data_IF_002246595938
#
_entry.id   IF_002246595938
#
_cell.length_a   1.000
_cell.length_b   1.000
_cell.length_c   1.000
_cell.angle_alpha   90.00
_cell.angle_beta   90.00
_cell.angle_gamma   90.00
#
_symmetry.space_group_name_H-M   'P 1'
#
loop_
_entity.id
_entity.type
_entity.pdbx_description
1 polymer ?
#
# COMPACT_ATOMS: atom_id res chain seq x y z
N UNK A 1 -7.65 -11.55 7.35
CA UNK A 1 -9.09 -11.79 6.53
C UNK A 1 -8.63 -11.76 5.08
N UNK A 2 -9.24 -12.60 4.66
CA UNK A 2 -8.91 -13.59 3.60
C UNK A 2 -9.26 -12.06 2.63
N UNK A 3 -7.96 -12.17 1.22
CA UNK A 3 -8.28 -10.56 0.36
C UNK A 3 -9.59 -10.39 -0.01
N UNK A 4 -9.90 -11.41 -1.00
CA UNK A 4 -11.46 -10.88 -1.29
C UNK A 4 -12.09 -10.69 -0.24
N UNK A 5 -12.43 -11.13 0.77
CA UNK A 5 -13.35 -10.32 2.05
C UNK A 5 -12.78 -8.85 1.97
N UNK A 6 -11.59 -8.65 2.49
CA UNK A 6 -11.25 -7.24 2.44
C UNK A 6 -11.41 -6.52 0.94
N UNK A 7 -11.11 -7.17 -0.11
CA UNK A 7 -11.77 -6.09 -1.25
C UNK A 7 -13.50 -6.20 -1.14
N UNK A 8 -13.85 -7.01 -0.77
CA UNK A 8 -15.57 -6.94 -0.83
C UNK A 8 -16.26 -5.77 0.15
N UNK A 9 -15.38 -5.54 1.17
CA UNK A 9 -15.98 -5.04 2.22
C UNK A 9 -15.53 -3.32 1.88
N UNK A 10 -14.41 -3.07 1.30
CA UNK A 10 -14.07 -1.19 0.72
C UNK A 10 -14.84 -1.42 -0.56
N UNK A 11 -15.29 -2.29 -1.65
CA UNK A 11 -16.14 -2.11 -2.77
C UNK A 11 -17.41 -1.65 -2.06
N UNK A 12 -18.03 -2.33 -0.96
CA UNK A 12 -19.67 -1.70 -0.21
C UNK A 12 -19.52 -0.41 -0.22
N UNK A 13 -17.97 -0.05 0.85
CA UNK A 13 -17.77 1.13 1.68
C UNK A 13 -17.99 2.07 0.22
N UNK A 14 -17.38 1.94 -0.31
CA UNK A 14 -16.93 2.75 -1.25
C UNK A 14 -17.68 3.52 -2.01
N UNK A 15 -19.06 2.32 -2.23
CA UNK A 15 -20.62 2.39 -2.95
C UNK A 15 -21.29 3.29 -2.19
N UNK A 16 -21.83 3.07 -1.10
CA UNK A 16 -22.03 3.38 -0.20
C UNK A 16 -21.47 4.80 0.56
N UNK A 17 -20.55 5.25 -0.06
CA UNK A 17 -19.89 6.62 0.61
C UNK A 17 -19.90 7.53 -1.08
N UNK A 18 -19.96 6.83 -1.84
CA UNK A 18 -20.61 7.25 -2.77
C UNK A 18 -21.88 7.89 -2.93
N UNK A 19 -22.57 7.23 -2.20
CA UNK A 19 -24.03 6.92 -2.87
C UNK A 19 -24.02 8.84 -2.19
N UNK A 20 -23.82 8.14 -0.82
CA UNK A 20 -24.17 9.54 0.55
C UNK A 20 -23.64 10.58 0.46
N UNK A 21 -22.28 10.55 -0.60
CA UNK A 21 -21.77 11.91 -0.98
C UNK A 21 -22.11 12.48 -2.28
N UNK A 22 -23.38 11.65 -3.29
CA UNK A 22 -23.63 12.41 -4.13
C UNK A 22 -25.05 13.32 -3.96
N UNK A 23 -25.41 12.04 -2.97
CA UNK A 23 -27.25 12.53 -2.41
C UNK A 23 -26.75 14.11 -1.71
N UNK A 24 -25.72 14.33 -0.74
CA UNK A 24 -25.18 15.34 -0.70
C UNK A 24 -25.15 16.63 -1.56
N UNK A 25 -24.92 15.97 -2.52
CA UNK A 25 -24.30 17.22 -3.18
C UNK A 25 -25.70 17.84 -4.23
N UNK A 26 -26.74 17.39 -4.36
CA UNK A 26 -27.93 17.31 -4.68
C UNK A 26 -29.01 18.73 -4.41
N UNK A 27 -28.81 19.27 -3.26
CA UNK A 27 -29.55 20.50 -2.92
C UNK A 27 -28.54 21.60 -3.14
N UNK A 28 -27.24 21.77 -3.06
CA UNK A 28 -26.19 22.52 -3.58
C UNK A 28 -26.25 23.13 -5.04
N UNK A 29 -26.53 21.85 -5.97
CA UNK A 29 -26.63 21.68 -6.66
C UNK A 29 -27.83 22.32 -7.74
N UNK A 30 -29.08 22.32 -7.22
CA UNK A 30 -30.38 22.53 -7.62
C UNK A 30 -30.77 23.93 -7.09
N UNK A 31 -29.85 24.52 -5.91
CA UNK A 31 -30.21 25.88 -5.71
C UNK A 31 -29.07 26.73 -6.84
N UNK A 32 -27.76 26.43 -6.81
CA UNK A 32 -26.64 27.30 -7.46
C UNK A 32 -26.91 26.73 -8.91
N UNK A 33 -27.72 26.00 -9.52
CA UNK A 33 -27.63 25.86 -10.92
C UNK A 33 -29.09 26.39 -11.61
N UNK A 34 -28.88 27.32 -12.54
CA UNK A 34 -29.88 27.88 -13.04
C UNK A 34 -30.53 27.21 -14.53
N UNK A 35 -29.29 27.27 -15.49
CA UNK A 35 -28.91 26.77 -16.59
C UNK A 35 -28.71 25.20 -16.53
N UNK A 36 -29.39 24.56 -17.58
CA UNK A 36 -28.69 23.13 -17.80
C UNK A 36 -29.26 22.28 -16.53
N UNK A 37 -29.85 22.73 -15.61
CA UNK A 37 -30.30 22.12 -13.88
C UNK A 37 -30.12 21.07 -13.98
N UNK A 38 -30.87 20.12 -14.91
CA UNK A 38 -31.12 18.31 -14.45
C UNK A 38 -29.97 18.05 -15.29
N UNK A 39 -29.29 18.62 -16.15
CA UNK A 39 -28.16 17.28 -16.56
C UNK A 39 -26.84 18.07 -15.07
N UNK A 40 -26.94 19.65 -14.45
CA UNK A 40 -25.62 19.93 -13.54
C UNK A 40 -25.83 18.87 -12.65
N UNK A 41 -27.06 18.55 -12.04
CA UNK A 41 -27.59 17.78 -10.57
C UNK A 41 -26.88 16.46 -10.72
N UNK A 42 -27.21 15.71 -12.27
CA UNK A 42 -26.93 14.45 -12.51
C UNK A 42 -25.27 14.64 -12.35
N UNK A 43 -24.82 15.28 -12.76
CA UNK A 43 -22.98 15.48 -12.91
C UNK A 43 -22.54 15.99 -11.47
N UNK A 44 -23.09 16.67 -10.49
CA UNK A 44 -22.65 16.45 -9.17
C UNK A 44 -23.12 15.38 -8.63
N UNK A 45 -24.43 14.74 -8.50
CA UNK A 45 -24.62 13.87 -8.05
C UNK A 45 -23.30 12.79 -8.36
N UNK A 46 -23.17 12.14 -9.47
CA UNK A 46 -22.23 11.13 -10.12
C UNK A 46 -19.90 11.44 -10.05
N UNK A 47 -20.05 12.48 -9.33
CA UNK A 47 -18.64 13.44 -9.55
C UNK A 47 -18.11 12.75 -8.11
N UNK A 48 -18.58 12.64 -7.01
CA UNK A 48 -18.56 12.31 -5.77
C UNK A 48 -17.90 10.80 -6.06
N UNK A 49 -18.67 9.80 -6.22
CA UNK A 49 -18.75 8.21 -7.10
C UNK A 49 -17.33 8.50 -8.25
N UNK A 50 -17.06 8.89 -9.49
CA UNK A 50 -16.39 8.91 -10.21
C UNK A 50 -14.75 9.41 -9.56
N UNK A 51 -15.24 10.25 -8.54
CA UNK A 51 -13.61 10.28 -7.59
C UNK A 51 -13.47 9.16 -6.74
N UNK A 52 -14.11 8.96 -5.69
CA UNK A 52 -13.74 7.83 -5.40
C UNK A 52 -13.20 6.13 -5.96
N UNK A 53 -14.22 6.08 -7.11
CA UNK A 53 -14.39 4.89 -8.01
C UNK A 53 -12.77 5.03 -8.50
N UNK A 54 -12.26 6.41 -9.33
CA UNK A 54 -10.85 6.33 -10.15
C UNK A 54 -9.69 6.00 -8.76
N UNK A 55 -9.63 7.11 -7.88
CA UNK A 55 -8.95 6.99 -6.98
C UNK A 55 -8.58 5.71 -6.42
N UNK A 56 -9.81 4.89 -5.74
CA UNK A 56 -9.90 3.36 -5.38
C UNK A 56 -8.78 2.37 -6.22
N UNK A 57 -9.59 2.58 -7.54
CA UNK A 57 -8.97 1.68 -8.65
C UNK A 57 -7.79 1.65 -9.04
N UNK A 58 -7.05 2.97 -9.09
CA UNK A 58 -5.88 3.70 -9.26
C UNK A 58 -4.69 2.84 -8.48
N UNK A 59 -5.35 3.69 -7.40
CA UNK A 59 -4.49 2.87 -6.01
C UNK A 59 -4.24 1.97 -6.01
N UNK A 60 -5.04 0.51 -6.04
CA UNK A 60 -4.84 -0.72 -6.52
C UNK A 60 -3.73 -1.00 -7.20
N UNK A 61 -4.21 -0.46 -8.56
CA UNK A 61 -2.95 -0.90 -9.52
C UNK A 61 -1.57 -0.43 -8.90
N UNK A 62 -1.68 1.11 -8.95
CA UNK A 62 -0.10 1.51 -8.07
C UNK A 62 -0.04 0.26 -7.22
N UNK A 63 -0.53 -0.30 -6.04
CA UNK A 63 -0.20 -1.12 -5.25
C UNK A 63 0.49 -3.07 -5.38
N UNK A 64 0.16 -2.91 -6.75
CA UNK A 64 0.37 -4.06 -7.64
C UNK A 64 1.23 -4.03 -8.06
N UNK A 65 1.26 -3.15 -8.72
CA UNK A 65 2.82 -2.39 -9.90
C UNK A 65 3.79 -2.18 -8.54
N UNK A 66 4.01 -1.71 -7.51
CA UNK A 66 5.08 -1.66 -6.52
C UNK A 66 5.23 -2.60 -5.68
N UNK A 67 4.06 -3.17 -5.91
CA UNK A 67 4.59 -5.17 -4.48
C UNK A 67 5.59 -5.96 -5.81
N UNK A 68 5.41 -5.62 -7.26
CA UNK A 68 6.18 -6.35 -7.86
C UNK A 68 7.63 -5.36 -8.49
N UNK A 69 7.48 -4.41 -8.33
CA UNK A 69 8.83 -3.89 -8.47
C UNK A 69 9.58 -3.58 -7.32
N UNK A 70 9.43 -3.55 -6.06
CA UNK A 70 9.90 -3.39 -4.71
C UNK A 70 10.37 -5.04 -4.13
N UNK A 71 9.19 -6.05 -5.19
CA UNK A 71 9.25 -7.51 -4.15
C UNK A 71 8.71 -7.78 -2.81
N UNK A 72 7.77 -7.10 -2.73
CA UNK A 72 7.05 -6.63 -1.07
C UNK A 72 5.52 -7.44 -1.91
N UNK A 73 4.44 -7.50 -0.61
CA UNK A 73 3.38 -8.04 -1.07
C UNK A 73 2.34 -6.56 -1.13
N UNK A 74 1.77 -6.75 -1.80
CA UNK A 74 0.28 -5.63 -2.04
C UNK A 74 0.14 -4.78 -1.04
N UNK A 75 0.42 -4.89 0.19
CA UNK A 75 -0.19 -4.34 2.00
C UNK A 75 -1.53 -4.73 1.80
N UNK A 76 -2.39 -5.92 1.46
CA UNK A 76 -3.61 -5.60 1.66
C UNK A 76 -3.68 -7.57 2.29
N UNK A 77 -4.23 -7.18 3.55
CA UNK A 77 -4.25 -8.20 4.62
C UNK A 77 -4.00 -7.90 6.41
N UNK A 78 -3.91 -8.99 6.85
CA UNK A 78 -3.23 -9.14 8.07
C UNK A 78 -1.55 -9.24 7.87
N UNK A 79 -0.90 -10.13 7.27
CA UNK A 79 0.60 -9.98 6.97
C UNK A 79 0.96 -9.36 5.95
N UNK A 80 2.16 -9.34 5.92
CA UNK A 80 3.63 -8.60 4.69
C UNK A 80 4.12 -8.90 4.66
N UNK A 81 5.22 -8.81 3.76
CA UNK A 81 6.51 -9.31 3.21
C UNK A 81 7.34 -8.08 2.25
N UNK A 82 8.72 -7.94 2.88
CA UNK A 82 9.63 -7.43 2.61
C UNK A 82 10.88 -8.53 2.18
N UNK A 83 11.53 -7.58 0.44
CA UNK A 83 12.27 -8.97 -0.14
C UNK A 83 13.37 -8.50 0.41
N UNK A 84 14.26 -8.89 0.85
CA UNK A 84 15.58 -8.99 1.41
C UNK A 84 16.74 -9.38 0.26
N UNK A 85 17.91 -8.98 0.31
CA UNK A 85 18.82 -9.79 -0.84
C UNK A 85 18.87 -11.37 -1.41
N UNK A 86 19.21 -11.94 -2.30
CA UNK A 86 19.69 -13.47 -2.45
C UNK A 86 18.19 -14.26 -2.34
N UNK A 87 17.05 -14.04 -2.68
CA UNK A 87 15.46 -14.54 -2.33
C UNK A 87 15.60 -15.03 -0.52
N UNK A 88 15.58 -13.78 0.11
CA UNK A 88 15.42 -13.87 1.12
C UNK A 88 14.33 -12.81 1.42
N UNK A 89 13.12 -12.86 2.50
CA UNK A 89 12.63 -11.61 2.92
C UNK A 89 12.20 -12.11 4.57
N UNK A 90 11.87 -10.66 4.98
CA UNK A 90 11.16 -10.49 6.24
C UNK A 90 9.64 -10.12 6.07
N UNK A 91 9.27 -11.59 6.54
CA UNK A 91 8.04 -11.72 6.59
C UNK A 91 7.14 -11.54 8.11
N UNK A 92 5.96 -11.25 7.98
CA UNK A 92 5.43 -10.82 9.57
C UNK A 92 4.22 -10.56 9.41
N UNK A 93 3.18 -11.00 10.59
CA UNK A 93 1.54 -11.50 10.58
C UNK A 93 0.82 -10.32 11.98
N UNK A 94 -0.07 -9.84 11.58
CA UNK A 94 -0.40 -8.99 12.51
C UNK A 94 0.32 -8.00 13.72
N UNK A 95 1.54 -8.38 14.40
CA UNK A 95 2.10 -7.88 15.32
C UNK A 95 3.56 -7.82 14.69
N UNK A 96 4.66 -7.04 15.46
CA UNK A 96 6.06 -7.05 14.66
C UNK A 96 6.38 -8.27 15.64
N UNK A 97 5.96 -8.86 16.55
CA UNK A 97 6.49 -9.86 17.18
C UNK A 97 6.51 -11.24 16.39
N UNK A 98 5.45 -11.30 15.55
CA UNK A 98 5.65 -12.22 14.77
C UNK A 98 6.10 -12.15 13.41
N UNK A 99 7.07 -11.32 13.33
CA UNK A 99 8.25 -11.04 12.21
C UNK A 99 9.21 -12.44 11.87
N UNK A 100 9.42 -12.89 10.99
CA UNK A 100 10.74 -13.85 10.83
C UNK A 100 11.17 -13.43 9.10
N UNK A 101 12.75 -14.27 9.28
CA UNK A 101 13.33 -14.39 8.11
C UNK A 101 13.37 -15.22 7.22
N UNK A 102 12.54 -15.54 5.84
CA UNK A 102 12.41 -16.98 5.37
C UNK A 102 12.90 -16.70 4.15
N UNK A 103 13.13 -17.79 3.39
CA UNK A 103 13.49 -17.66 1.87
C UNK A 103 11.87 -17.64 1.08
N UNK A 104 11.84 -16.76 0.41
CA UNK A 104 11.00 -15.86 -0.50
C UNK A 104 9.95 -17.63 -1.44
N UNK A 105 11.01 -18.43 -1.84
CA UNK A 105 10.39 -19.46 -2.71
C UNK A 105 10.61 -20.62 -2.07
N UNK A 106 10.36 -20.84 -1.05
CA UNK A 106 10.30 -22.37 -0.13
C UNK A 106 8.93 -22.59 0.07
N UNK A 107 8.47 -23.33 -0.38
CA UNK A 107 6.82 -24.04 -0.43
C UNK A 107 6.88 -24.47 0.88
N UNK A 108 7.98 -25.21 1.97
CA UNK A 108 7.58 -25.58 3.08
C UNK A 108 7.70 -24.10 3.89
N UNK A 109 8.08 -22.90 3.76
CA UNK A 109 7.84 -22.23 4.79
C UNK A 109 8.82 -22.05 5.89
N UNK A 110 9.94 -22.63 5.50
CA UNK A 110 11.09 -22.79 7.32
C UNK A 110 11.33 -20.98 7.50
N UNK A 111 11.11 -21.28 8.23
CA UNK A 111 11.14 -19.68 8.77
C UNK A 111 12.60 -19.59 9.90
N UNK A 112 13.65 -19.01 9.27
CA UNK A 112 15.56 -19.08 9.29
C UNK A 112 15.24 -18.68 10.82
N UNK A 113 15.04 -17.50 10.84
CA UNK A 113 15.15 -16.36 12.10
C UNK A 113 13.45 -16.28 12.30
N UNK A 114 13.49 -16.80 13.69
CA UNK A 114 11.85 -16.40 14.33
C UNK A 114 11.65 -15.16 15.01
N UNK A 115 10.39 -14.82 15.23
CA UNK A 115 10.03 -13.35 16.26
C UNK A 115 10.99 -11.92 15.94
N UNK A 116 11.57 -11.88 14.34
CA UNK A 116 12.07 -10.42 14.36
C UNK A 116 11.40 -9.59 14.53
N UNK A 117 11.41 -8.58 15.54
CA UNK A 117 11.22 -7.30 16.06
C UNK A 117 11.81 -6.56 15.28
N UNK A 118 13.44 -5.82 15.23
CA UNK A 118 14.08 -5.03 14.81
C UNK A 118 15.25 -5.65 13.90
N UNK A 119 15.61 -4.72 12.93
CA UNK A 119 16.73 -5.22 12.25
C UNK A 119 17.28 -3.92 11.16
N UNK A 120 18.34 -4.17 11.19
CA UNK A 120 19.17 -3.38 9.59
C UNK A 120 19.75 -4.12 8.96
N UNK A 121 19.51 -3.99 7.46
CA UNK A 121 20.53 -4.78 6.41
C UNK A 121 21.64 -3.92 6.17
N UNK A 122 22.95 -4.46 6.36
CA UNK A 122 24.44 -3.99 6.33
C UNK A 122 25.06 -5.06 5.25
N UNK A 123 25.27 -4.57 4.28
CA UNK A 123 25.56 -5.07 2.83
C UNK A 123 25.02 -6.47 2.47
N UNK A 124 25.74 -7.42 2.73
CA UNK A 124 24.77 -9.27 2.75
C UNK A 124 24.66 -9.39 4.23
N UNK A 125 24.59 -9.11 4.97
CA UNK A 125 23.77 -9.39 6.31
C UNK A 125 22.93 -8.65 6.69
N UNK A 126 22.12 -8.78 7.66
CA UNK A 126 20.88 -8.16 8.16
C UNK A 126 21.42 -8.39 9.87
N UNK A 127 21.22 -7.44 10.65
CA UNK A 127 21.59 -7.72 11.54
C UNK A 127 19.71 -7.45 12.86
N UNK A 128 19.57 -7.83 13.91
CA UNK A 128 18.26 -7.44 14.50
C UNK A 128 18.24 -7.89 15.90
N UNK A 129 17.08 -8.26 16.61
CA UNK A 129 16.75 -8.48 17.51
C UNK A 129 15.25 -9.58 17.40
N UNK A 130 15.80 -10.73 17.89
CA UNK A 130 14.40 -12.02 17.49
C UNK A 130 14.45 -12.47 19.11
N UNK A 131 13.34 -12.62 19.60
CA UNK A 131 13.21 -13.39 20.70
C UNK A 131 14.14 -12.85 22.09
N UNK A 132 13.73 -11.43 22.39
CA UNK A 132 14.52 -10.63 23.11
C UNK A 132 16.18 -10.64 23.05
N UNK A 133 16.63 -11.49 22.05
CA UNK A 133 17.99 -11.60 21.74
C UNK A 133 18.78 -10.98 20.17
N UNK A 134 19.60 -10.48 20.25
CA UNK A 134 20.74 -10.37 18.89
C UNK A 134 20.84 -11.09 17.94
N UNK A 135 20.61 -11.36 16.69
CA UNK A 135 21.08 -11.84 16.15
C UNK A 135 21.81 -11.33 14.87
N UNK A 136 22.31 -12.21 13.94
CA UNK A 136 23.26 -11.98 12.93
C UNK A 136 22.80 -12.76 11.72
N UNK A 137 22.30 -12.49 10.62
CA UNK A 137 22.26 -13.61 9.44
C UNK A 137 22.64 -13.40 8.29
N UNK A 138 23.68 -13.80 7.47
CA UNK A 138 24.61 -13.66 6.41
C UNK A 138 23.18 -14.22 4.73
N UNK A 139 22.95 -13.17 4.62
CA UNK A 139 22.52 -12.99 2.95
C UNK A 139 23.14 -14.08 2.38
N UNK A 140 24.00 -14.53 1.91
CA UNK A 140 24.98 -15.08 1.03
C UNK A 140 24.79 -16.84 1.14
N UNK A 141 24.42 -16.83 2.48
CA UNK A 141 24.57 -18.27 2.70
C UNK A 141 24.07 -19.04 3.39
N UNK A 142 23.08 -18.13 3.97
CA UNK A 142 21.92 -18.18 5.07
C UNK A 142 22.43 -18.95 6.29
N UNK A 143 23.67 -18.23 7.02
CA UNK A 143 24.06 -18.96 8.32
C UNK A 143 23.81 -17.89 8.90
N UNK A 144 23.53 -17.85 10.15
CA UNK A 144 22.90 -17.08 11.18
C UNK A 144 23.72 -17.34 12.25
N UNK A 145 23.33 -16.21 13.33
CA UNK A 145 24.29 -16.32 14.51
C UNK A 145 23.17 -15.49 15.86
N UNK A 146 22.48 -16.28 16.45
CA UNK A 146 21.73 -16.04 17.60
C UNK A 146 21.82 -15.97 18.52
N UNK A 147 20.80 -15.87 19.55
CA UNK A 147 21.01 -15.60 21.32
C UNK A 147 22.26 -15.01 21.33
N UNK A 148 22.73 -13.88 20.88
CA UNK A 148 23.53 -12.88 21.03
C UNK A 148 23.39 -12.31 21.99
N UNK A 149 24.48 -11.53 22.76
CA UNK A 149 24.17 -10.37 23.76
C UNK A 149 24.47 -9.03 23.49
N UNK A 150 24.42 -7.98 22.97
CA UNK A 150 24.67 -6.85 22.80
C UNK A 150 26.34 -6.78 22.42
N UNK A 151 27.15 -7.29 23.89
CA UNK A 151 28.37 -7.08 23.44
C UNK A 151 28.98 -8.14 22.89
N UNK A 152 28.62 -9.18 22.52
CA UNK A 152 28.61 -10.29 21.36
C UNK A 152 28.55 -9.96 19.65
N UNK A 153 27.51 -9.09 19.71
CA UNK A 153 27.19 -8.37 18.59
C UNK A 153 28.19 -7.39 18.20
N UNK A 154 28.51 -6.66 19.16
CA UNK A 154 29.62 -4.97 19.02
C UNK A 154 30.75 -5.96 18.91
N UNK A 155 31.53 -7.30 19.22
CA UNK A 155 32.52 -7.84 18.42
C UNK A 155 32.62 -8.31 17.35
N UNK A 156 31.68 -8.17 16.46
CA UNK A 156 31.50 -8.28 14.96
C UNK A 156 31.41 -7.07 14.17
N UNK A 157 30.52 -6.03 14.93
CA UNK A 157 29.80 -4.74 14.11
C UNK A 157 30.16 -3.81 15.27
N UNK A 158 30.93 -2.42 14.66
CA UNK A 158 31.23 -1.03 15.67
C UNK A 158 30.09 -0.86 16.01
N UNK A 159 29.50 -0.11 17.05
CA UNK A 159 28.46 0.26 18.02
C UNK A 159 28.13 1.41 17.06
N UNK A 160 28.97 1.92 16.65
CA UNK A 160 28.50 3.59 16.09
C UNK A 160 27.31 3.12 14.94
N UNK A 161 27.76 1.96 14.06
CA UNK A 161 26.70 1.22 12.56
C UNK A 161 25.63 0.82 13.19
N UNK A 162 25.24 0.48 14.28
CA UNK A 162 24.37 -0.06 14.96
C UNK A 162 22.88 0.85 14.94
N UNK A 163 21.97 0.58 14.04
CA UNK A 163 20.83 1.61 13.98
C UNK A 163 19.48 0.61 13.41
N UNK A 164 19.16 -0.37 14.60
CA UNK A 164 18.22 -1.01 14.25
C UNK A 164 16.63 -0.58 14.24
N UNK A 165 16.18 -0.96 13.20
CA UNK A 165 14.65 -0.11 12.97
C UNK A 165 13.77 -1.36 13.50
N UNK A 166 12.32 -1.22 14.07
CA UNK A 166 10.97 -1.94 14.28
C UNK A 166 10.78 -2.70 12.35
N UNK A 167 10.42 -3.59 12.67
CA UNK A 167 10.46 -4.33 11.28
C UNK A 167 9.07 -3.85 10.23
N UNK A 168 8.37 -3.10 11.20
CA UNK A 168 6.71 -2.53 10.18
C UNK A 168 7.63 -1.10 9.58
N UNK A 169 8.35 -0.53 10.42
CA UNK A 169 8.98 0.73 9.71
C UNK A 169 10.13 0.33 9.11
N UNK A 170 10.92 -0.51 9.09
CA UNK A 170 11.62 -1.36 7.66
C UNK A 170 10.65 -1.24 6.62
N UNK A 171 9.48 -1.90 6.69
CA UNK A 171 8.80 -2.21 6.00
C UNK A 171 8.14 -1.31 4.94
N UNK A 172 8.01 -0.28 6.01
CA UNK A 172 6.80 1.31 5.61
C UNK A 172 7.86 1.89 5.09
N UNK A 173 9.14 2.18 5.51
CA UNK A 173 10.21 2.91 4.55
C UNK A 173 10.44 2.83 3.37
N UNK A 174 10.65 0.98 3.04
CA UNK A 174 11.08 0.65 1.77
C UNK A 174 9.66 1.27 0.98
N UNK A 175 8.26 1.67 1.10
CA UNK A 175 6.93 1.58 -0.09
C UNK A 175 7.13 3.38 0.08
N UNK A 176 7.14 3.97 1.49
CA UNK A 176 6.94 5.01 1.32
C UNK A 176 6.90 6.47 -0.14
N UNK A 177 8.34 6.11 -0.59
CA UNK A 177 8.51 7.08 -1.95
C UNK A 177 7.81 6.42 -3.00
N UNK A 178 7.51 5.56 -3.56
CA UNK A 178 6.54 4.71 -3.95
C UNK A 178 5.17 4.97 -4.01
N UNK A 179 5.00 4.70 -2.98
CA UNK A 179 3.39 5.30 -2.18
C UNK A 179 3.04 6.83 -2.71
N UNK A 180 3.94 7.45 -2.21
CA UNK A 180 3.96 8.71 -2.54
C UNK A 180 3.59 8.98 -3.55
N UNK A 181 4.59 8.85 -4.42
CA UNK A 181 4.34 9.16 -6.15
C UNK A 181 3.18 8.52 -6.81
N UNK A 182 2.60 7.41 -6.36
CA UNK A 182 1.81 7.02 -6.91
C UNK A 182 0.29 7.86 -6.53
N UNK A 183 0.44 8.26 -4.84
CA UNK A 183 -0.75 8.85 -4.63
C UNK A 183 -1.01 10.03 -5.68
N UNK A 184 -0.07 10.71 -5.87
CA UNK A 184 0.54 12.15 -6.30
C UNK A 184 -0.05 11.73 -8.31
N UNK A 185 0.01 10.58 -8.58
CA UNK A 185 -0.24 10.22 -9.76
C UNK A 185 -1.58 9.57 -9.86
N UNK A 186 -2.28 9.05 -8.96
CA UNK A 186 -3.76 8.73 -8.50
C UNK A 186 -4.86 10.03 -8.47
N UNK A 187 -4.20 10.94 -7.71
CA UNK A 187 -5.31 12.28 -7.68
C UNK A 187 -4.86 13.30 -8.87
N UNK A 188 -4.07 12.94 -9.59
CA UNK A 188 -4.31 13.63 -11.09
C UNK A 188 -5.07 12.62 -11.87
N UNK A 189 -4.70 11.56 -11.95
CA UNK A 189 -5.91 10.59 -12.57
C UNK A 189 -6.96 10.91 -11.72
N UNK A 190 -7.68 11.67 -10.81
CA UNK A 190 -8.77 11.24 -10.37
C UNK A 190 -9.73 12.62 -10.79
N UNK A 191 -8.47 13.83 -10.86
CA UNK A 191 -8.84 15.39 -11.30
C UNK A 191 -9.22 15.08 -12.72
N UNK A 192 -8.43 13.90 -13.68
CA UNK A 192 -8.77 14.04 -14.91
C UNK A 192 -10.09 13.96 -15.34
N UNK A 193 -10.16 12.01 -14.75
CA UNK A 193 -11.92 11.79 -14.65
C UNK A 193 -12.81 12.49 -14.59
N UNK A 194 -12.57 13.30 -13.60
CA UNK A 194 -13.73 14.24 -13.02
C UNK A 194 -13.83 15.26 -14.00
N UNK A 195 -12.94 15.98 -14.80
CA UNK A 195 -12.82 16.67 -15.70
C UNK A 195 -13.67 16.35 -17.03
N UNK A 196 -13.23 15.11 -17.62
CA UNK A 196 -13.68 14.19 -18.66
C UNK A 196 -15.23 14.01 -18.15
N UNK A 197 -15.77 13.75 -17.08
CA UNK A 197 -16.96 13.32 -16.86
C UNK A 197 -17.41 14.60 -17.04
N UNK A 198 -17.17 16.04 -16.81
CA UNK A 198 -17.77 17.01 -16.88
C UNK A 198 -18.02 17.61 -18.11
N UNK A 199 -16.89 17.46 -19.04
CA UNK A 199 -16.32 18.09 -20.25
C UNK A 199 -17.58 17.10 -21.15
N UNK A 200 -17.75 16.14 -21.05
CA UNK A 200 -18.32 15.13 -21.71
C UNK A 200 -19.44 15.50 -21.67
N UNK A 201 -20.26 15.53 -20.04
CA UNK A 201 -21.61 15.63 -19.42
C UNK A 201 -21.73 16.93 -19.46
N UNK A 202 -21.29 18.13 -20.44
CA UNK A 202 -22.29 19.22 -20.74
C UNK A 202 -21.56 19.43 -22.50
N UNK A 203 -20.82 18.69 -23.02
CA UNK A 203 -20.69 19.28 -24.58
C UNK A 203 -21.64 17.96 -25.42
N UNK A 204 -21.15 17.05 -24.61
CA UNK A 204 -21.63 15.94 -25.51
C UNK A 204 -23.13 15.58 -26.33
N UNK A 205 -23.94 16.57 -25.46
CA UNK A 205 -25.37 16.06 -25.62
C UNK A 205 -25.87 17.38 -26.82
N UNK A 206 -24.77 18.45 -26.82
CA UNK A 206 -25.01 19.78 -27.30
C UNK A 206 -25.07 19.56 -29.36
N UNK A 207 -24.31 19.03 -29.52
CA UNK A 207 -24.24 18.10 -31.16
C UNK A 207 -25.45 17.30 -31.39
N UNK A 208 -25.98 16.34 -30.48
CA UNK A 208 -27.05 15.91 -30.79
C UNK A 208 -28.23 16.65 -30.90
N UNK A 209 -28.21 17.75 -30.51
CA UNK A 209 -29.57 18.48 -30.76
C UNK A 209 -29.57 19.69 -31.61
N UNK A 210 -28.23 19.98 -32.52
CA UNK A 210 -28.19 20.52 -33.62
C UNK A 210 -28.32 19.88 -35.13
N UNK A 211 -28.08 18.39 -34.82
CA UNK A 211 -28.62 17.07 -35.52
C UNK A 211 -29.98 16.67 -35.76
N UNK A 212 -31.51 17.22 -34.62
CA UNK A 212 -32.51 17.26 -34.67
C UNK A 212 -33.20 18.41 -35.22
#
# INVERSE_FOLDING_TARGET
MGMILVLAFWAVAILLLSLASGLLTLPFSCLLCKRQRKRKMLLCFLTPGTALCTYAAGSFVCMVVIAVILGTDIGIGDSWSAALKNHYELASTDAPENGGICRKDDPCGEVLVSEVTHLQVLGDSVIGKADGSYFIFNLKNGIHTDSLTYQELTRHISPSTIHLVDNSTYYREQRKTAYAIAGILCLLLTALSVWLLWRIGLHGFQKKLQEL
#
